data_IF_672938877804
#
_entry.id   IF_672938877804
#
_cell.length_a   1.000
_cell.length_b   1.000
_cell.length_c   1.000
_cell.angle_alpha   90.00
_cell.angle_beta   90.00
_cell.angle_gamma   90.00
#
_symmetry.space_group_name_H-M   'P 1'
#
loop_
_entity.id
_entity.type
_entity.pdbx_description
1 polymer ?
#
# COMPACT_ATOMS: atom_id res chain seq x y z
N UNK A 1 -19.94 7.30 5.45
CA UNK A 1 -20.22 5.22 5.39
C UNK A 1 -18.72 5.41 5.50
N UNK A 2 -18.50 4.66 6.68
CA UNK A 2 -16.66 4.27 6.85
C UNK A 2 -17.19 2.58 6.72
N UNK A 3 -17.17 2.62 5.50
CA UNK A 3 -16.62 1.27 5.09
C UNK A 3 -15.37 1.02 4.41
N UNK A 4 -14.22 0.92 5.24
CA UNK A 4 -13.40 0.70 4.06
C UNK A 4 -12.08 0.08 4.48
N UNK A 5 -11.85 0.18 5.66
CA UNK A 5 -10.67 -0.81 6.43
C UNK A 5 -10.58 -1.91 6.22
N UNK A 6 -11.73 -2.93 5.81
CA UNK A 6 -11.17 -4.44 5.03
C UNK A 6 -10.68 -3.90 3.69
N UNK A 7 -10.66 -3.24 2.58
CA UNK A 7 -10.17 -2.95 1.77
C UNK A 7 -8.59 -2.63 1.90
N UNK A 8 -7.59 -1.85 3.09
CA UNK A 8 -6.60 -1.77 2.81
C UNK A 8 -5.86 -2.84 2.62
N UNK A 9 -5.97 -3.66 4.19
CA UNK A 9 -5.42 -4.72 4.40
C UNK A 9 -5.39 -5.59 3.04
N UNK A 10 -6.47 -5.52 2.16
CA UNK A 10 -6.07 -6.36 1.17
C UNK A 10 -4.88 -6.01 0.15
N UNK A 11 -4.64 -4.65 0.09
CA UNK A 11 -3.43 -4.54 -0.63
C UNK A 11 -2.11 -5.12 -0.27
N UNK A 12 -1.93 -4.90 1.21
CA UNK A 12 -0.56 -5.50 1.50
C UNK A 12 -1.04 -6.98 1.42
N UNK A 13 -2.18 -7.79 1.59
CA UNK A 13 -2.15 -9.30 1.11
C UNK A 13 -2.02 -9.53 0.02
N UNK A 14 -1.87 -8.80 -1.14
CA UNK A 14 -2.22 -8.64 -2.67
C UNK A 14 -0.69 -8.74 -2.81
N UNK A 15 -0.01 -7.36 -2.07
CA UNK A 15 1.65 -7.74 -2.84
C UNK A 15 2.37 -8.83 -2.03
N UNK A 16 2.20 -9.13 -0.70
CA UNK A 16 2.77 -10.34 -0.05
C UNK A 16 2.20 -11.93 -1.39
N UNK A 17 1.12 -11.46 -1.71
CA UNK A 17 0.80 -12.98 -2.78
C UNK A 17 1.63 -12.78 -3.89
N UNK A 18 1.72 -11.43 -4.72
CA UNK A 18 2.72 -11.19 -5.75
C UNK A 18 4.10 -11.41 -5.59
N UNK A 19 4.63 -11.49 -4.79
CA UNK A 19 5.51 -11.18 -4.21
C UNK A 19 6.14 -12.59 -4.09
N UNK A 20 5.38 -13.78 -3.43
CA UNK A 20 5.23 -14.88 -3.61
C UNK A 20 5.03 -15.83 -5.16
N UNK A 21 4.19 -15.43 -5.61
CA UNK A 21 4.53 -16.36 -6.93
C UNK A 21 5.63 -15.43 -7.51
N UNK A 22 6.26 -14.60 -7.33
CA UNK A 22 7.54 -14.31 -7.91
C UNK A 22 8.81 -14.79 -7.77
N UNK A 23 8.69 -15.08 -6.32
CA UNK A 23 9.72 -16.33 -5.74
C UNK A 23 9.66 -17.83 -6.11
N UNK A 24 8.73 -18.07 -6.56
CA UNK A 24 8.33 -19.24 -7.82
C UNK A 24 8.62 -18.92 -9.07
N UNK A 25 8.43 -17.93 -9.01
CA UNK A 25 8.72 -18.14 -10.63
C UNK A 25 10.65 -17.97 -10.98
N UNK A 26 11.06 -16.99 -10.09
CA UNK A 26 12.36 -17.37 -9.50
C UNK A 26 13.02 -18.63 -9.42
N UNK A 27 12.61 -19.55 -9.00
CA UNK A 27 12.81 -21.24 -8.13
C UNK A 27 12.77 -21.25 -10.22
N UNK A 28 11.54 -21.34 -10.56
CA UNK A 28 11.23 -22.09 -12.20
C UNK A 28 12.35 -21.42 -12.94
N UNK A 29 13.42 -20.64 -12.69
CA UNK A 29 13.88 -19.62 -14.11
C UNK A 29 13.10 -18.97 -14.73
N UNK A 30 12.12 -17.97 -14.25
CA UNK A 30 11.10 -18.00 -15.06
C UNK A 30 11.32 -16.19 -14.96
N UNK A 31 12.47 -15.85 -15.30
CA UNK A 31 13.13 -14.48 -14.50
C UNK A 31 12.22 -13.06 -14.84
N UNK A 32 11.48 -13.26 -16.49
CA UNK A 32 10.49 -12.06 -16.92
C UNK A 32 9.67 -12.27 -16.54
N UNK A 33 9.05 -13.16 -16.25
CA UNK A 33 7.95 -13.28 -14.89
C UNK A 33 7.58 -12.73 -14.12
N UNK A 34 8.73 -13.14 -13.13
CA UNK A 34 9.00 -12.75 -11.79
C UNK A 34 9.21 -11.14 -12.07
N UNK A 35 9.69 -10.90 -12.58
CA UNK A 35 10.13 -9.05 -12.62
C UNK A 35 8.73 -8.33 -13.21
N UNK A 36 7.80 -8.81 -13.96
CA UNK A 36 6.48 -8.76 -13.93
C UNK A 36 6.24 -8.36 -12.85
N UNK A 37 6.26 -9.53 -11.38
CA UNK A 37 5.11 -10.00 -10.53
C UNK A 37 5.94 -8.67 -9.71
N UNK A 38 7.22 -8.76 -9.66
CA UNK A 38 7.86 -7.64 -8.61
C UNK A 38 7.43 -6.11 -8.99
N UNK A 39 7.53 -5.59 -10.39
CA UNK A 39 6.90 -4.50 -10.82
C UNK A 39 5.47 -4.30 -10.25
N UNK A 40 4.58 -5.46 -10.01
CA UNK A 40 2.93 -5.31 -9.79
C UNK A 40 3.08 -4.87 -8.06
N UNK A 41 3.94 -5.68 -7.39
CA UNK A 41 3.86 -5.72 -6.18
C UNK A 41 4.34 -4.32 -5.67
N UNK A 42 5.56 -3.55 -6.54
CA UNK A 42 5.89 -2.28 -6.24
C UNK A 42 4.60 -1.61 -6.55
N UNK A 43 4.29 -1.59 -7.59
CA UNK A 43 3.06 -0.50 -7.41
C UNK A 43 1.38 -0.18 -6.69
N UNK A 44 1.39 -1.73 -6.17
CA UNK A 44 0.42 -2.16 -5.08
C UNK A 44 0.82 -0.88 -4.07
N UNK A 45 2.41 -1.64 -3.41
CA UNK A 45 2.95 -0.99 -2.19
C UNK A 45 3.00 0.71 -2.04
N UNK A 46 3.55 1.16 -3.77
CA UNK A 46 3.14 2.58 -3.95
C UNK A 46 1.71 3.15 -3.65
N UNK A 47 0.80 2.59 -3.98
CA UNK A 47 -0.65 2.88 -3.66
C UNK A 47 -1.00 3.19 -2.20
N UNK A 48 -0.57 1.78 -1.60
CA UNK A 48 -1.10 1.70 -0.04
C UNK A 48 0.10 3.46 0.91
N UNK A 49 1.09 3.37 0.02
CA UNK A 49 2.12 4.54 0.53
C UNK A 49 1.40 5.55 0.21
N UNK A 50 1.42 6.07 -0.79
CA UNK A 50 0.19 7.68 -1.07
C UNK A 50 -0.66 7.29 -0.60
N UNK A 51 -2.00 6.30 -0.14
CA UNK A 51 -2.72 5.99 0.66
C UNK A 51 -2.74 7.03 2.40
N UNK A 52 -1.55 6.37 2.97
CA UNK A 52 -0.71 6.90 4.48
C UNK A 52 -0.44 8.11 4.78
N UNK A 53 -0.05 8.53 3.05
CA UNK A 53 0.56 9.96 3.22
C UNK A 53 -0.34 11.15 3.40
N UNK A 54 -1.58 10.67 2.48
CA UNK A 54 -3.01 11.38 2.74
C UNK A 54 -3.33 11.65 3.96
N UNK A 55 -3.30 10.18 4.70
CA UNK A 55 -4.35 10.34 5.60
C UNK A 55 -3.47 11.20 6.90
N UNK A 56 -1.99 10.81 7.05
CA UNK A 56 -1.50 11.78 7.58
C UNK A 56 -1.19 13.34 7.55
N UNK A 57 -1.53 13.82 6.05
CA UNK A 57 -1.62 15.07 6.15
C UNK A 57 -2.61 15.62 6.70
N UNK A 58 -4.13 15.11 6.29
CA UNK A 58 -5.48 14.93 6.76
C UNK A 58 -5.41 15.50 8.57
N UNK A 59 -4.23 14.12 9.61
CA UNK A 59 -4.51 14.13 10.55
C UNK A 59 -3.66 15.21 11.19
N UNK A 60 -2.35 15.86 10.57
CA UNK A 60 -2.11 16.71 10.71
C UNK A 60 -2.70 17.95 10.83
N UNK A 61 -3.65 18.51 9.19
CA UNK A 61 -4.10 19.49 9.28
C UNK A 61 -5.00 20.12 10.42
N UNK A 62 -5.99 18.59 10.92
CA UNK A 62 -7.00 18.44 12.21
C UNK A 62 -6.21 19.04 13.07
N UNK A 63 -4.83 18.33 13.59
CA UNK A 63 -4.49 19.03 14.89
C UNK A 63 -3.95 20.43 14.59
N UNK A 64 -3.49 20.84 13.68
CA UNK A 64 -3.44 22.41 13.70
C UNK A 64 -4.98 23.03 13.80
N UNK A 65 -6.23 22.87 13.09
CA UNK A 65 -7.04 23.39 13.61
C UNK A 65 -7.76 23.45 14.79
N UNK A 66 -7.57 22.50 15.50
CA UNK A 66 -7.90 22.11 16.88
C UNK A 66 -7.23 22.98 17.72
N UNK A 67 -5.97 23.02 17.54
CA UNK A 67 -4.54 23.67 18.32
C UNK A 67 -5.44 25.17 18.37
N UNK A 68 -5.42 25.68 16.90
CA UNK A 68 -6.20 26.75 16.84
C UNK A 68 -7.62 27.52 17.36
N UNK A 69 -8.56 26.57 17.13
CA UNK A 69 -9.87 26.67 18.04
C UNK A 69 -9.93 26.87 19.52
N UNK A 70 -8.60 26.45 19.99
CA UNK A 70 -8.58 26.17 21.59
C UNK A 70 -7.70 26.89 22.22
N UNK A 71 -7.24 28.11 21.21
CA UNK A 71 -6.97 29.60 21.51
C UNK A 71 -7.77 30.91 21.56
#
# INVERSE_FOLDING_TARGET
MFNNDSSKISYVEIAINVLSEALQKLYEHDYPSAQVMVAVARQVLEDVQLDFDQHSQVEEKLKQLLNQSLK
#
